data_IF_362252378931
#
_entry.id   IF_362252378931
#
_cell.length_a   1.000
_cell.length_b   1.000
_cell.length_c   1.000
_cell.angle_alpha   90.00
_cell.angle_beta   90.00
_cell.angle_gamma   90.00
#
_symmetry.space_group_name_H-M   'P 1'
#
loop_
_entity.id
_entity.type
_entity.pdbx_description
1 polymer ?
#
# COMPACT_ATOMS: atom_id res chain seq x y z
N UNK A 1 32.85 8.38 -34.20
CA UNK A 1 32.46 8.27 -33.16
C UNK A 1 32.88 7.20 -32.38
N UNK A 2 33.53 7.19 -30.95
CA UNK A 2 33.94 6.05 -30.52
C UNK A 2 33.03 5.12 -29.84
N UNK A 3 33.57 3.85 -30.31
CA UNK A 3 32.23 2.91 -29.98
C UNK A 3 32.33 2.79 -29.15
N UNK A 4 32.95 2.45 -27.89
CA UNK A 4 33.13 2.79 -26.43
C UNK A 4 32.08 3.67 -26.08
N UNK A 5 32.15 5.07 -26.29
CA UNK A 5 31.52 5.74 -25.72
C UNK A 5 29.99 5.24 -26.06
N UNK A 6 29.39 4.78 -27.47
CA UNK A 6 28.24 4.32 -27.27
C UNK A 6 28.12 3.27 -26.69
N UNK A 7 28.53 2.31 -26.03
CA UNK A 7 28.43 1.50 -25.13
C UNK A 7 28.71 1.55 -23.52
N UNK A 8 29.02 2.60 -23.56
CA UNK A 8 29.21 2.79 -22.24
C UNK A 8 27.61 3.76 -22.02
N UNK A 9 27.01 4.63 -22.95
CA UNK A 9 25.59 5.09 -23.12
C UNK A 9 24.35 4.34 -22.55
N UNK A 10 24.64 3.37 -23.85
CA UNK A 10 23.86 2.02 -23.19
C UNK A 10 23.34 1.20 -22.04
N UNK A 11 24.82 0.80 -21.92
CA UNK A 11 24.73 0.43 -20.70
C UNK A 11 24.19 1.07 -19.34
N UNK A 12 24.83 2.41 -19.04
CA UNK A 12 24.05 3.42 -18.39
C UNK A 12 22.45 3.30 -18.72
N UNK A 13 21.76 3.70 -19.71
CA UNK A 13 20.77 4.09 -20.15
C UNK A 13 19.74 2.60 -19.46
N UNK A 14 20.25 1.27 -20.06
CA UNK A 14 19.89 0.17 -19.64
C UNK A 14 19.88 0.27 -17.73
N UNK A 15 20.52 0.65 -17.33
CA UNK A 15 20.54 0.60 -15.63
C UNK A 15 19.79 1.96 -15.24
N UNK A 16 19.32 2.58 -15.47
CA UNK A 16 18.23 3.57 -15.55
C UNK A 16 16.92 3.16 -15.67
N UNK A 17 16.74 2.35 -16.54
CA UNK A 17 15.34 2.16 -16.97
C UNK A 17 14.83 0.70 -15.86
N UNK A 18 16.03 0.10 -15.16
CA UNK A 18 15.98 -0.93 -14.26
C UNK A 18 15.65 -0.54 -12.81
N UNK A 19 16.30 0.90 -12.68
CA UNK A 19 15.95 1.81 -11.37
C UNK A 19 14.37 2.41 -11.66
N UNK A 20 14.35 2.43 -12.71
CA UNK A 20 12.64 3.08 -12.86
C UNK A 20 11.51 2.05 -12.02
N UNK A 21 11.83 0.33 -12.79
CA UNK A 21 11.35 -0.19 -12.67
C UNK A 21 10.84 -0.82 -11.37
N UNK A 22 12.12 -0.63 -10.60
CA UNK A 22 12.16 -1.22 -9.22
C UNK A 22 11.31 -0.16 -8.13
N UNK A 23 11.13 1.22 -8.52
CA UNK A 23 10.48 2.42 -8.13
C UNK A 23 8.80 1.79 -8.15
N UNK A 24 8.21 1.01 -9.35
CA UNK A 24 7.16 1.05 -9.48
C UNK A 24 6.72 -0.40 -9.02
N UNK A 25 7.37 -1.38 -8.68
CA UNK A 25 7.09 -2.77 -8.15
C UNK A 25 7.93 -2.78 -6.53
N UNK A 26 7.40 -1.62 -5.86
CA UNK A 26 7.94 -1.88 -4.55
C UNK A 26 6.14 -2.81 -3.66
N UNK A 27 6.47 -4.03 -3.64
CA UNK A 27 5.44 -4.60 -2.32
C UNK A 27 4.95 -3.89 -1.55
N UNK A 28 3.48 -3.00 -0.94
CA UNK A 28 2.88 -2.45 -0.27
C UNK A 28 3.04 -3.89 1.01
N UNK A 29 3.22 -3.50 1.71
CA UNK A 29 2.79 -3.85 3.32
C UNK A 29 2.15 -3.72 4.23
N UNK A 30 1.14 -4.19 4.73
CA UNK A 30 0.17 -3.48 6.29
C UNK A 30 1.42 -2.85 7.11
N UNK A 31 0.94 -1.97 7.52
CA UNK A 31 2.13 -1.37 8.67
C UNK A 31 1.62 -1.92 9.72
N UNK A 32 0.04 -2.54 9.96
CA UNK A 32 0.11 -3.17 11.41
C UNK A 32 0.64 -4.12 11.78
N UNK A 33 0.32 -5.74 10.69
CA UNK A 33 0.86 -6.63 10.29
C UNK A 33 1.48 -7.21 9.72
N UNK A 34 2.24 -6.24 9.03
CA UNK A 34 3.78 -6.65 8.23
C UNK A 34 3.72 -7.41 6.82
N UNK A 35 2.13 -8.00 6.73
CA UNK A 35 1.77 -8.83 5.37
C UNK A 35 1.51 -8.12 4.06
N UNK A 36 2.38 -8.43 2.84
CA UNK A 36 2.22 -7.71 1.99
C UNK A 36 0.93 -7.78 1.20
N UNK A 37 0.27 -7.28 0.19
CA UNK A 37 -0.41 -6.86 -0.49
C UNK A 37 -1.03 -8.37 -0.98
N UNK A 38 -0.12 -8.87 -1.41
CA UNK A 38 -0.37 -10.34 -1.99
C UNK A 38 -0.79 -11.47 -1.06
N UNK A 39 -0.98 -11.41 0.24
CA UNK A 39 -0.75 -12.16 1.39
C UNK A 39 -2.53 -11.48 1.66
N UNK A 40 -3.08 -10.78 1.41
CA UNK A 40 -4.34 -10.16 1.78
C UNK A 40 -5.29 -10.12 1.10
N UNK A 41 -6.47 -9.87 1.62
CA UNK A 41 -7.90 -9.97 0.48
C UNK A 41 -8.10 -8.07 0.13
N UNK A 42 -7.60 -7.44 1.15
CA UNK A 42 -7.80 -5.88 0.25
C UNK A 42 -6.83 -5.38 1.15
N UNK A 43 -6.19 -4.50 0.84
CA UNK A 43 -5.29 -3.38 0.97
C UNK A 43 -5.78 -2.10 1.05
N UNK A 44 -5.42 -1.00 2.10
CA UNK A 44 -6.10 0.59 1.58
C UNK A 44 -4.50 0.70 2.14
N UNK A 45 -3.96 1.79 0.76
CA UNK A 45 -2.62 2.67 0.96
C UNK A 45 -3.36 3.58 1.29
N UNK A 46 -2.75 4.62 1.82
CA UNK A 46 -2.35 5.82 1.99
C UNK A 46 -1.08 6.11 1.56
N UNK A 47 -0.67 7.79 2.05
CA UNK A 47 0.51 8.40 1.52
C UNK A 47 1.71 7.88 2.75
N UNK A 48 1.08 7.89 3.92
CA UNK A 48 1.75 7.58 4.87
C UNK A 48 1.74 6.21 5.63
N UNK A 49 0.97 5.64 4.90
CA UNK A 49 0.46 4.26 5.82
C UNK A 49 -0.38 3.21 5.25
N UNK A 50 -0.24 1.79 4.95
CA UNK A 50 -1.09 1.13 4.52
C UNK A 50 -2.08 -0.08 5.51
N UNK A 51 -3.07 -0.60 5.67
CA UNK A 51 -3.78 -1.16 6.97
C UNK A 51 -4.19 -2.30 5.67
N UNK A 52 -4.66 -3.96 6.44
CA UNK A 52 -5.21 -4.55 5.48
C UNK A 52 -6.83 -5.25 6.13
N UNK A 53 -7.43 -5.46 5.34
CA UNK A 53 -8.66 -5.71 5.68
C UNK A 53 -9.04 -7.06 7.21
N UNK A 54 -7.91 -7.21 7.51
CA UNK A 54 -7.53 -8.19 8.72
C UNK A 54 -7.63 -7.58 10.00
N UNK A 55 -6.90 -6.45 9.89
CA UNK A 55 -6.36 -5.58 10.77
C UNK A 55 -7.53 -4.52 11.10
N UNK A 56 -8.24 -4.18 10.24
CA UNK A 56 -9.49 -2.76 10.18
C UNK A 56 -10.26 -4.34 10.77
N UNK A 57 -10.64 -5.24 11.19
CA UNK A 57 -11.65 -5.88 11.79
C UNK A 57 -11.07 -6.23 12.93
N UNK A 58 -10.00 -6.59 13.24
CA UNK A 58 -9.25 -6.23 14.87
C UNK A 58 -8.81 -5.16 15.38
N UNK A 59 -9.04 -4.19 14.91
CA UNK A 59 -8.88 -3.13 15.60
C UNK A 59 -10.02 -2.28 15.58
N UNK A 60 -11.39 -2.92 15.17
CA UNK A 60 -12.68 -2.80 15.40
C UNK A 60 -13.45 -3.00 16.68
N UNK A 61 -12.95 -4.68 16.99
CA UNK A 61 -13.26 -5.33 17.77
C UNK A 61 -12.86 -4.74 19.46
N UNK A 62 -11.50 -4.22 19.13
CA UNK A 62 -10.53 -4.08 20.48
C UNK A 62 -11.29 -2.72 20.87
N UNK A 63 -11.52 -1.70 19.95
CA UNK A 63 -12.29 -0.58 20.20
C UNK A 63 -13.74 -0.78 20.97
N UNK A 64 -14.70 -1.92 20.26
CA UNK A 64 -15.81 -2.19 21.11
C UNK A 64 -15.53 -2.14 21.85
N UNK A 65 -14.74 -3.22 22.25
CA UNK A 65 -14.69 -3.89 23.54
C UNK A 65 -14.42 -2.42 25.03
N UNK A 66 -13.92 -1.43 24.19
CA UNK A 66 -13.12 -0.60 25.11
C UNK A 66 -14.50 0.49 25.75
N UNK A 67 -15.34 0.43 24.82
CA UNK A 67 -16.35 1.69 24.95
C UNK A 67 -17.55 1.16 25.63
N UNK A 68 -17.93 1.36 26.96
CA UNK A 68 -19.39 1.06 27.05
C UNK A 68 -20.55 2.21 26.92
N UNK A 69 -20.77 3.01 26.61
CA UNK A 69 -20.82 4.18 26.24
C UNK A 69 -21.23 4.89 24.87
N UNK A 70 -21.06 3.87 23.86
CA UNK A 70 -20.68 4.50 22.77
C UNK A 70 -21.30 4.02 21.16
N UNK A 71 -22.20 3.57 21.33
CA UNK A 71 -22.72 2.99 20.06
C UNK A 71 -24.35 3.58 20.15
N UNK A 72 -24.39 5.05 19.26
CA UNK A 72 -24.87 5.73 17.83
C UNK A 72 -24.44 6.01 16.85
N UNK A 73 -24.13 4.60 15.63
CA UNK A 73 -23.53 4.78 14.52
C UNK A 73 -24.98 4.81 14.06
N UNK A 74 -25.16 6.01 13.74
CA UNK A 74 -25.98 6.34 12.19
C UNK A 74 -25.98 6.10 10.80
N UNK A 75 -27.12 4.90 10.73
CA UNK A 75 -27.22 4.55 9.69
C UNK A 75 -26.54 5.76 8.52
N UNK A 76 -26.22 5.94 8.39
CA UNK A 76 -25.37 6.84 6.63
C UNK A 76 -26.41 6.42 5.52
N UNK A 77 -27.12 6.69 5.20
CA UNK A 77 -28.10 6.33 4.15
C UNK A 77 -27.03 6.95 2.98
N UNK A 78 -26.15 6.18 2.40
CA UNK A 78 -25.45 7.37 0.49
C UNK A 78 -26.29 7.40 -0.66
N UNK A 79 -26.88 8.40 -0.39
CA UNK A 79 -28.44 8.70 -1.40
C UNK A 79 -26.91 9.03 -2.80
N UNK A 80 -26.99 8.05 -3.96
CA UNK A 80 -26.62 8.18 -5.16
C UNK A 80 -27.43 9.19 -5.79
N UNK A 81 -27.17 10.55 -5.58
CA UNK A 81 -27.48 11.69 -6.61
C UNK A 81 -26.79 11.84 -8.21
#
# INVERSE_FOLDING_TARGET
MDVNAIYVIVDKAMKYDELAFLNKTKEVSCSFCGKSQSSVERMIASKSANICNECVLECCEILAEGDPEGTELAEGERSTE
#
